data_IF_683625967883
#
_entry.id   IF_683625967883
#
_cell.length_a   1.000
_cell.length_b   1.000
_cell.length_c   1.000
_cell.angle_alpha   90.00
_cell.angle_beta   90.00
_cell.angle_gamma   90.00
#
_symmetry.space_group_name_H-M   'P 1'
#
loop_
_entity.id
_entity.type
_entity.pdbx_description
1 polymer ?
#
# COMPACT_ATOMS: atom_id res chain seq x y z
N UNK A 1 -59.55 -44.90 -26.32
CA UNK A 1 -59.75 -44.15 -25.66
C UNK A 1 -58.52 -43.23 -24.70
N UNK A 2 -58.09 -44.41 -23.64
CA UNK A 2 -57.09 -44.08 -22.43
C UNK A 2 -55.66 -44.08 -23.22
N UNK A 3 -55.39 -44.92 -24.48
CA UNK A 3 -54.09 -44.75 -25.02
C UNK A 3 -53.50 -43.52 -25.39
N UNK A 4 -54.86 -42.70 -26.27
CA UNK A 4 -54.52 -41.14 -26.75
C UNK A 4 -54.18 -40.07 -25.93
N UNK A 5 -54.61 -40.41 -24.53
CA UNK A 5 -54.79 -39.59 -23.53
C UNK A 5 -53.18 -39.71 -22.75
N UNK A 6 -52.73 -41.02 -22.46
CA UNK A 6 -51.45 -41.18 -22.28
C UNK A 6 -50.24 -40.64 -23.26
N UNK A 7 -50.46 -41.11 -24.50
CA UNK A 7 -49.28 -40.43 -25.16
C UNK A 7 -49.28 -39.13 -24.93
N UNK A 8 -50.78 -38.18 -25.57
CA UNK A 8 -50.76 -36.56 -24.89
C UNK A 8 -49.92 -36.01 -23.73
N UNK A 9 -50.38 -37.18 -22.56
CA UNK A 9 -49.44 -36.77 -21.50
C UNK A 9 -48.08 -37.01 -21.47
N UNK A 10 -47.55 -38.39 -21.68
CA UNK A 10 -45.71 -38.18 -21.68
C UNK A 10 -44.97 -37.29 -23.34
N UNK A 11 -46.14 -36.70 -23.86
CA UNK A 11 -45.43 -35.67 -24.77
C UNK A 11 -45.52 -34.35 -24.00
N UNK A 12 -46.43 -33.78 -23.27
CA UNK A 12 -45.87 -32.61 -22.51
C UNK A 12 -44.84 -33.32 -21.83
N UNK A 13 -44.96 -34.05 -20.72
CA UNK A 13 -43.93 -34.56 -19.51
C UNK A 13 -42.93 -34.16 -19.90
N UNK A 14 -41.96 -35.03 -21.33
CA UNK A 14 -41.22 -34.58 -22.59
C UNK A 14 -40.99 -33.13 -22.93
N UNK A 15 -42.03 -32.15 -23.13
CA UNK A 15 -41.78 -31.26 -23.62
C UNK A 15 -41.02 -30.24 -22.26
N UNK A 16 -42.24 -30.28 -20.73
CA UNK A 16 -41.44 -29.77 -19.94
C UNK A 16 -40.29 -30.45 -19.07
N UNK A 17 -39.86 -31.22 -19.17
CA UNK A 17 -38.39 -31.98 -18.90
C UNK A 17 -37.24 -31.30 -19.80
N UNK A 18 -37.49 -31.29 -21.19
CA UNK A 18 -36.79 -30.69 -22.19
C UNK A 18 -36.77 -28.88 -22.02
N UNK A 19 -37.97 -28.17 -21.44
CA UNK A 19 -37.69 -26.64 -20.92
C UNK A 19 -37.17 -26.43 -19.97
N UNK A 20 -36.78 -27.29 -18.61
CA UNK A 20 -35.86 -27.39 -17.58
C UNK A 20 -35.07 -27.55 -17.81
N UNK A 21 -34.53 -28.89 -18.54
CA UNK A 21 -33.18 -29.05 -19.24
C UNK A 21 -32.49 -27.63 -19.87
N UNK A 22 -33.20 -26.57 -20.90
CA UNK A 22 -32.76 -26.05 -21.42
C UNK A 22 -32.29 -24.74 -20.22
N UNK A 23 -33.49 -24.25 -19.57
CA UNK A 23 -33.00 -23.21 -18.71
C UNK A 23 -31.84 -23.62 -17.34
N UNK A 24 -31.36 -25.11 -16.97
CA UNK A 24 -30.58 -25.14 -16.10
C UNK A 24 -29.10 -25.48 -17.27
N UNK A 25 -29.51 -25.62 -18.55
CA UNK A 25 -27.88 -25.69 -19.15
C UNK A 25 -27.77 -23.83 -19.50
N UNK A 26 -28.80 -23.19 -19.73
CA UNK A 26 -28.30 -21.90 -19.36
C UNK A 26 -27.76 -20.85 -17.99
N UNK A 27 -27.97 -21.41 -17.63
CA UNK A 27 -27.62 -20.96 -16.39
C UNK A 27 -25.33 -20.89 -16.26
N UNK A 28 -25.22 -19.68 -17.23
CA UNK A 28 -23.18 -19.61 -17.16
C UNK A 28 -23.40 -18.90 -15.79
N UNK A 29 -22.26 -19.88 -14.96
CA UNK A 29 -21.56 -19.10 -14.25
C UNK A 29 -20.95 -17.47 -14.28
N UNK A 30 -21.60 -16.46 -13.14
CA UNK A 30 -21.01 -14.72 -13.28
C UNK A 30 -19.60 -14.75 -12.61
N UNK A 31 -18.34 -14.71 -13.87
CA UNK A 31 -17.25 -14.89 -13.73
C UNK A 31 -16.71 -13.65 -12.91
N UNK A 32 -16.51 -13.05 -11.39
CA UNK A 32 -16.02 -11.93 -11.75
C UNK A 32 -14.71 -11.87 -11.73
N UNK A 33 -14.55 -11.18 -13.07
CA UNK A 33 -13.02 -10.54 -13.37
C UNK A 33 -12.32 -9.42 -12.55
N UNK A 34 -11.26 -9.34 -11.57
CA UNK A 34 -10.69 -8.19 -11.01
C UNK A 34 -10.19 -7.73 -12.24
N UNK A 35 -10.52 -6.34 -12.53
CA UNK A 35 -10.58 -5.78 -13.80
C UNK A 35 -9.03 -4.86 -13.60
N UNK A 36 -9.05 -4.26 -12.28
CA UNK A 36 -7.99 -3.60 -11.59
C UNK A 36 -7.43 -3.78 -10.39
N UNK A 37 -5.84 -4.08 -9.57
CA UNK A 37 -5.64 -4.06 -8.61
C UNK A 37 -5.10 -2.69 -7.93
N UNK A 38 -5.72 -2.39 -6.48
CA UNK A 38 -4.79 -1.48 -6.47
C UNK A 38 -3.74 -2.25 -5.61
N UNK A 39 -2.85 -0.78 -5.77
CA UNK A 39 -1.21 -1.32 -5.05
C UNK A 39 -0.88 -0.46 -3.74
N UNK A 40 -1.42 0.77 -3.84
CA UNK A 40 -1.23 1.62 -2.46
C UNK A 40 -2.22 2.61 -2.55
N UNK A 41 -2.54 3.18 -1.33
CA UNK A 41 -3.17 4.54 -1.12
C UNK A 41 -2.83 5.49 -0.49
N UNK A 42 -2.84 6.67 -1.02
CA UNK A 42 -2.11 7.87 -0.81
C UNK A 42 -3.28 8.98 -0.34
N UNK A 43 -3.14 9.27 0.42
CA UNK A 43 -4.84 10.18 1.21
C UNK A 43 -5.69 9.57 0.60
N UNK A 44 -6.94 10.62 -0.05
CA UNK A 44 -8.24 9.62 -1.08
C UNK A 44 -7.60 9.17 -2.41
N UNK A 45 -6.76 9.26 -2.84
CA UNK A 45 -6.14 8.81 -4.35
C UNK A 45 -5.44 7.28 -4.20
N UNK A 46 -5.70 6.52 -5.21
CA UNK A 46 -5.19 4.85 -4.82
C UNK A 46 -4.50 4.67 -6.25
N UNK A 47 -3.21 4.43 -5.76
CA UNK A 47 -2.67 3.80 -7.06
C UNK A 47 -2.54 2.23 -8.02
N UNK A 48 -3.14 2.28 -8.96
CA UNK A 48 -3.73 1.26 -9.68
C UNK A 48 -2.44 0.25 -10.13
N UNK A 49 -2.23 -1.04 -10.03
CA UNK A 49 -1.78 -1.69 -11.10
C UNK A 49 -0.96 -1.26 -12.46
N UNK A 50 -2.47 -1.28 -12.76
CA UNK A 50 -2.56 -0.74 -14.42
C UNK A 50 -1.33 0.32 -14.51
N UNK A 51 -1.15 1.50 -13.69
CA UNK A 51 -0.50 2.53 -13.46
C UNK A 51 0.50 2.78 -13.22
N UNK A 52 0.59 1.38 -12.64
CA UNK A 52 2.19 1.49 -12.04
C UNK A 52 3.04 0.70 -13.02
N UNK A 53 2.50 -0.46 -13.64
CA UNK A 53 2.92 -0.81 -15.38
C UNK A 53 2.98 0.35 -16.21
N UNK A 54 2.21 1.22 -16.37
CA UNK A 54 2.11 2.11 -17.73
C UNK A 54 3.62 2.78 -17.21
N UNK A 55 3.99 3.35 -16.26
CA UNK A 55 4.90 4.23 -15.86
C UNK A 55 6.19 3.51 -15.64
N UNK A 56 6.35 2.37 -15.21
CA UNK A 56 7.27 1.74 -15.45
C UNK A 56 7.74 1.01 -16.72
N UNK A 57 6.78 1.06 -17.72
CA UNK A 57 7.46 0.74 -18.62
C UNK A 57 8.53 0.46 -20.10
N UNK A 58 8.98 1.68 -19.58
CA UNK A 58 10.03 2.17 -20.10
C UNK A 58 11.62 1.16 -19.56
N UNK A 59 11.14 1.38 -18.48
CA UNK A 59 12.51 0.57 -17.04
C UNK A 59 11.84 -0.64 -17.76
N UNK A 60 11.27 -0.92 -17.69
CA UNK A 60 10.87 -2.55 -17.57
C UNK A 60 11.72 -3.23 -19.23
N UNK A 61 11.37 -2.43 -20.27
CA UNK A 61 11.80 -2.83 -21.41
C UNK A 61 13.47 -2.98 -21.58
N UNK A 62 13.74 -2.19 -20.91
CA UNK A 62 15.15 -1.60 -20.79
C UNK A 62 15.75 -3.09 -20.05
N UNK A 63 15.15 -3.55 -18.76
CA UNK A 63 15.50 -4.52 -17.78
C UNK A 63 15.40 -6.26 -19.14
N UNK A 64 13.97 -6.17 -19.87
CA UNK A 64 14.06 -7.09 -20.95
C UNK A 64 15.24 -7.60 -21.51
N UNK A 65 15.36 -6.51 -21.96
CA UNK A 65 16.83 -6.16 -23.09
C UNK A 65 18.67 -6.45 -22.54
N UNK A 66 18.59 -6.08 -20.85
CA UNK A 66 19.65 -6.38 -20.53
C UNK A 66 20.09 -7.42 -19.74
N UNK A 67 18.61 -7.84 -19.12
CA UNK A 67 18.65 -9.49 -18.62
C UNK A 67 18.87 -10.71 -19.43
N UNK A 68 19.56 -11.69 -19.56
CA UNK A 68 19.46 -12.71 -20.13
C UNK A 68 18.90 -14.12 -19.74
N UNK A 69 18.75 -14.16 -18.03
CA UNK A 69 18.15 -15.47 -17.60
C UNK A 69 16.80 -14.65 -17.01
N UNK A 70 15.94 -15.77 -17.00
CA UNK A 70 13.92 -14.97 -16.68
C UNK A 70 13.98 -14.95 -14.82
N UNK A 71 14.55 -15.71 -14.16
CA UNK A 71 14.91 -15.54 -12.96
C UNK A 71 15.40 -13.95 -12.85
N UNK A 72 16.25 -13.63 -13.48
CA UNK A 72 16.93 -11.94 -13.27
C UNK A 72 16.08 -11.13 -13.93
N UNK A 73 15.18 -11.04 -14.67
CA UNK A 73 14.50 -10.40 -15.24
C UNK A 73 13.06 -10.43 -14.23
N UNK A 74 12.61 -11.15 -13.71
CA UNK A 74 11.31 -11.53 -12.62
C UNK A 74 12.23 -10.68 -11.73
N UNK A 75 13.11 -10.90 -10.73
CA UNK A 75 13.62 -10.16 -9.71
C UNK A 75 13.98 -8.52 -10.14
N UNK A 76 14.87 -8.19 -11.02
CA UNK A 76 14.89 -6.87 -11.46
C UNK A 76 13.74 -6.33 -11.38
N UNK A 77 12.68 -6.34 -12.63
CA UNK A 77 11.48 -6.16 -12.48
C UNK A 77 10.52 -5.80 -11.69
N UNK A 78 10.32 -6.76 -10.45
CA UNK A 78 10.08 -6.42 -9.05
C UNK A 78 10.42 -5.31 -8.16
N UNK A 79 11.84 -5.33 -8.73
CA UNK A 79 12.42 -4.44 -7.57
C UNK A 79 12.68 -2.84 -8.05
N UNK A 80 12.25 -2.58 -9.68
CA UNK A 80 11.60 -2.04 -10.56
C UNK A 80 10.48 -1.67 -10.03
N UNK A 81 9.74 -2.08 -10.33
CA UNK A 81 8.34 -1.72 -9.98
C UNK A 81 7.67 -1.27 -8.19
N UNK A 82 8.92 -1.84 -7.46
CA UNK A 82 9.09 -0.83 -5.83
C UNK A 82 9.73 0.16 -5.90
N UNK A 83 10.54 0.69 -6.94
CA UNK A 83 10.94 1.62 -6.57
C UNK A 83 10.35 2.79 -7.00
N UNK A 84 9.83 2.72 -8.25
CA UNK A 84 8.74 3.30 -9.22
C UNK A 84 7.50 3.57 -8.33
N UNK A 85 7.13 3.01 -7.28
CA UNK A 85 6.06 2.77 -6.58
C UNK A 85 6.28 3.76 -5.34
N UNK A 86 7.39 3.75 -4.96
CA UNK A 86 7.74 4.70 -4.17
C UNK A 86 7.54 6.11 -4.35
N UNK A 87 8.21 6.22 -5.36
CA UNK A 87 8.53 7.41 -6.16
C UNK A 87 7.13 7.86 -6.61
N UNK A 88 6.33 7.02 -7.18
CA UNK A 88 4.80 7.91 -7.24
C UNK A 88 3.90 8.19 -6.05
N UNK A 89 4.37 7.44 -5.28
CA UNK A 89 3.95 7.45 -3.40
C UNK A 89 4.57 9.08 -3.17
N UNK A 90 5.84 9.59 -3.39
CA UNK A 90 6.66 10.89 -2.85
C UNK A 90 6.46 11.87 -3.95
N UNK A 91 5.97 11.69 -5.48
CA UNK A 91 5.25 12.52 -5.98
C UNK A 91 3.97 13.08 -5.95
N UNK A 92 3.28 12.16 -5.42
CA UNK A 92 2.07 12.69 -5.03
C UNK A 92 1.69 13.17 -3.49
N UNK A 93 2.57 12.75 -2.81
CA UNK A 93 2.63 13.67 -1.48
C UNK A 93 2.67 14.94 -1.36
N UNK A 94 3.99 15.32 -2.56
CA UNK A 94 4.11 16.84 -3.15
C UNK A 94 3.04 17.24 -3.64
N UNK A 95 2.60 16.96 -4.94
CA UNK A 95 1.35 16.98 -5.26
C UNK A 95 0.47 17.67 -4.37
N UNK A 96 0.19 16.63 -3.48
CA UNK A 96 -1.05 17.24 -1.66
C UNK A 96 -0.26 18.51 -1.51
N UNK A 97 1.21 18.18 -0.72
CA UNK A 97 1.25 19.32 -0.15
C UNK A 97 1.30 20.47 -1.20
N UNK A 98 1.83 20.83 -2.73
CA UNK A 98 1.56 21.15 -3.07
C UNK A 98 0.29 22.04 -3.18
N UNK A 99 -0.79 21.38 -3.54
CA UNK A 99 -2.43 21.92 -3.55
C UNK A 99 -2.86 22.56 -2.75
N UNK A 100 -2.19 22.00 -0.98
CA UNK A 100 -2.37 22.58 0.07
C UNK A 100 -1.98 23.73 0.03
N UNK A 101 -1.03 24.03 -0.57
CA UNK A 101 -0.05 25.37 -0.72
C UNK A 101 -0.99 26.67 -1.13
N UNK A 102 -1.38 26.24 -2.18
CA UNK A 102 -2.43 26.92 -2.91
C UNK A 102 -3.84 27.07 -2.63
N UNK A 103 -3.61 27.87 -1.71
CA UNK A 103 -4.41 28.09 -0.81
C UNK A 103 -5.60 29.22 -1.43
N UNK A 104 -6.68 28.39 -2.31
CA UNK A 104 -7.59 29.29 -2.57
C UNK A 104 -8.25 30.10 -1.82
N UNK A 105 -8.76 31.07 -1.50
CA UNK A 105 -10.01 31.38 -0.45
C UNK A 105 -11.26 31.20 -1.03
N UNK A 106 -12.05 30.71 -1.07
CA UNK A 106 -13.01 30.79 -1.88
C UNK A 106 -13.93 31.71 -1.16
N UNK A 107 -15.36 32.22 -1.65
CA UNK A 107 -16.13 33.14 -1.09
C UNK A 107 -16.63 32.69 0.34
N UNK A 108 -17.13 31.54 0.09
CA UNK A 108 -17.88 30.35 0.94
C UNK A 108 -16.84 30.73 2.47
N UNK A 109 -15.98 30.61 2.11
CA UNK A 109 -14.56 30.99 3.65
C UNK A 109 -14.63 32.32 4.01
N UNK A 110 -14.53 32.70 3.23
CA UNK A 110 -14.76 34.28 3.82
C UNK A 110 -16.22 34.27 4.75
N UNK A 111 -17.42 34.05 4.02
CA UNK A 111 -18.54 34.21 4.53
C UNK A 111 -18.25 33.70 6.16
N UNK A 112 -18.63 32.43 5.89
CA UNK A 112 -17.89 31.64 6.99
C UNK A 112 -16.68 31.97 8.32
N UNK A 113 -15.86 33.07 7.84
CA UNK A 113 -14.98 33.89 8.60
C UNK A 113 -15.64 35.10 8.99
N UNK A 114 -16.21 36.12 8.30
CA UNK A 114 -17.45 36.78 9.12
C UNK A 114 -17.97 36.55 9.89
N UNK A 115 -19.17 34.90 9.47
CA UNK A 115 -19.76 35.02 10.86
C UNK A 115 -19.11 34.51 11.75
N UNK A 116 -17.78 34.50 12.01
CA UNK A 116 -17.13 33.93 13.18
C UNK A 116 -16.98 35.31 13.89
N UNK A 117 -16.44 35.88 13.58
CA UNK A 117 -16.47 37.41 13.87
C UNK A 117 -17.06 37.94 14.41
N UNK A 118 -18.09 37.83 13.83
CA UNK A 118 -20.01 38.29 14.47
C UNK A 118 -19.94 37.53 15.81
N UNK A 119 -19.67 35.88 15.41
CA UNK A 119 -19.79 35.09 16.94
C UNK A 119 -19.07 35.59 17.91
N UNK A 120 -17.84 36.19 17.81
CA UNK A 120 -16.61 36.32 18.13
C UNK A 120 -16.40 37.75 19.25
N UNK A 121 -17.46 38.80 18.69
CA UNK A 121 -17.82 39.89 19.22
C UNK A 121 -19.66 39.96 19.57
N UNK A 122 -20.28 38.85 19.65
CA UNK A 122 -21.49 38.55 20.43
C UNK A 122 -22.68 39.33 19.21
N UNK A 123 -22.41 39.38 18.38
CA UNK A 123 -23.38 40.52 17.42
C UNK A 123 -23.63 39.69 16.25
N UNK A 124 -24.75 40.56 15.06
CA UNK A 124 -25.14 39.54 14.15
C UNK A 124 -24.52 40.46 13.10
N UNK A 125 -24.48 39.19 11.77
CA UNK A 125 -23.64 39.40 10.60
C UNK A 125 -24.18 40.77 10.45
N UNK A 126 -25.30 41.04 10.56
CA UNK A 126 -25.65 42.37 9.67
C UNK A 126 -25.45 43.19 10.90
N UNK A 127 -25.29 43.32 11.85
CA UNK A 127 -24.89 44.56 13.02
C UNK A 127 -23.27 44.64 12.10
N UNK A 128 -22.77 43.91 12.52
CA UNK A 128 -21.31 43.95 12.05
C UNK A 128 -20.85 44.59 10.49
N UNK A 129 -21.90 44.38 9.70
CA UNK A 129 -21.49 44.57 8.11
C UNK A 129 -22.23 46.32 8.35
N UNK A 130 -23.44 46.90 9.13
CA UNK A 130 -23.08 47.91 9.15
C UNK A 130 -22.30 49.22 10.34
N UNK A 131 -21.81 48.33 11.37
CA UNK A 131 -20.31 49.07 11.87
C UNK A 131 -19.63 49.67 10.75
N UNK A 132 -18.97 48.04 9.67
CA UNK A 132 -18.05 48.24 8.75
C UNK A 132 -18.29 49.46 8.10
N UNK A 133 -19.89 49.86 7.79
CA UNK A 133 -20.02 50.94 6.69
C UNK A 133 -19.68 52.13 7.44
N UNK A 134 -20.21 52.32 8.81
CA UNK A 134 -19.86 53.20 9.67
C UNK A 134 -18.27 54.15 9.58
N UNK A 135 -17.44 52.51 9.76
CA UNK A 135 -16.04 53.34 9.72
C UNK A 135 -15.54 53.34 8.26
N UNK A 136 -16.67 53.28 7.30
CA UNK A 136 -16.14 54.33 5.95
C UNK A 136 -15.69 53.02 4.67
N UNK A 137 -15.70 51.39 5.54
CA UNK A 137 -14.95 50.57 4.15
C UNK A 137 -16.85 50.64 3.87
N UNK A 138 -16.63 49.62 2.49
CA UNK A 138 -17.23 48.71 1.88
C UNK A 138 -17.42 47.46 1.91
N UNK A 139 -18.74 47.06 1.97
CA UNK A 139 -18.79 45.87 2.08
C UNK A 139 -17.81 44.76 1.15
N UNK A 140 -17.40 45.28 0.21
CA UNK A 140 -16.79 44.81 -0.75
C UNK A 140 -14.98 44.30 -0.17
N UNK A 141 -14.40 45.53 -0.03
CA UNK A 141 -13.05 45.42 1.16
C UNK A 141 -12.89 45.09 1.95
N UNK A 142 -14.16 45.08 2.85
CA UNK A 142 -13.87 44.60 4.13
C UNK A 142 -13.64 43.06 3.59
N UNK A 143 -15.04 42.57 2.52
CA UNK A 143 -14.34 40.71 2.16
C UNK A 143 -13.05 40.89 1.92
N UNK A 144 -12.19 41.32 0.78
CA UNK A 144 -11.18 41.77 0.86
C UNK A 144 -9.86 41.36 1.49
N UNK A 145 -10.35 42.45 2.65
CA UNK A 145 -9.24 42.43 3.58
C UNK A 145 -9.44 41.04 4.58
N UNK A 146 -10.45 40.55 4.68
CA UNK A 146 -10.95 39.18 5.07
C UNK A 146 -10.13 38.03 4.62
N UNK A 147 -9.89 38.37 3.23
CA UNK A 147 -9.56 37.51 2.02
C UNK A 147 -8.12 37.37 2.55
N UNK A 148 -7.11 38.32 2.49
CA UNK A 148 -6.29 38.73 2.79
C UNK A 148 -5.59 37.79 4.43
N UNK A 149 -6.39 38.44 5.32
CA UNK A 149 -6.01 37.80 6.21
C UNK A 149 -5.89 36.35 6.29
N UNK A 150 -7.10 35.53 6.06
CA UNK A 150 -7.23 34.15 5.83
C UNK A 150 -5.75 33.55 5.08
N UNK A 151 -5.21 34.05 3.67
CA UNK A 151 -4.18 33.55 2.99
C UNK A 151 -3.23 34.21 4.05
N UNK A 152 -2.79 35.06 5.39
CA UNK A 152 -1.83 35.54 5.78
C UNK A 152 -1.83 34.24 6.89
N UNK A 153 -2.87 33.58 7.20
CA UNK A 153 -3.50 32.75 8.27
C UNK A 153 -2.79 31.39 7.93
N UNK A 154 -3.22 30.85 6.66
CA UNK A 154 -3.20 29.77 5.71
C UNK A 154 -1.11 29.70 5.95
N UNK A 155 -0.51 30.74 5.23
CA UNK A 155 0.51 30.95 5.11
C UNK A 155 1.54 30.09 6.27
N UNK A 156 1.02 30.79 7.57
CA UNK A 156 1.68 30.27 8.86
C UNK A 156 1.19 28.97 9.22
N UNK A 157 -0.09 28.60 9.21
CA UNK A 157 -0.11 26.68 9.46
C UNK A 157 0.28 26.32 8.75
N UNK A 158 1.43 26.45 7.22
CA UNK A 158 1.64 25.45 6.78
C UNK A 158 2.95 25.15 6.84
N UNK A 159 3.72 25.85 8.48
CA UNK A 159 4.97 25.73 8.92
C UNK A 159 5.20 24.59 9.41
N UNK A 160 3.92 23.92 10.41
CA UNK A 160 3.72 23.20 11.51
C UNK A 160 3.27 21.44 11.45
N UNK A 161 2.96 21.43 9.86
CA UNK A 161 2.58 20.03 9.28
C UNK A 161 3.84 19.44 8.79
N UNK A 162 5.11 19.44 9.54
CA UNK A 162 6.91 19.21 8.92
C UNK A 162 6.89 18.07 9.94
N UNK A 163 5.88 16.99 10.49
CA UNK A 163 6.86 15.94 11.50
C UNK A 163 5.24 14.88 11.27
N UNK A 164 5.05 13.52 11.12
CA UNK A 164 4.54 12.59 11.18
C UNK A 164 3.74 12.21 9.94
N UNK A 165 4.41 11.90 9.05
CA UNK A 165 3.92 10.57 8.31
C UNK A 165 4.44 9.44 8.37
N UNK A 166 3.78 8.45 9.60
CA UNK A 166 3.83 7.34 9.91
C UNK A 166 3.41 6.42 8.63
N UNK A 167 4.27 5.56 7.97
CA UNK A 167 3.78 4.26 6.77
C UNK A 167 3.34 3.62 6.96
N UNK A 168 1.55 3.53 6.61
CA UNK A 168 1.07 2.32 7.10
C UNK A 168 1.73 0.81 5.97
N UNK A 169 2.20 0.09 6.55
CA UNK A 169 2.60 -1.31 5.87
C UNK A 169 1.73 -2.09 5.80
N UNK A 170 1.17 -2.37 4.57
CA UNK A 170 0.49 -3.57 4.28
C UNK A 170 2.28 -4.74 3.87
N UNK A 171 1.35 -6.04 4.91
CA UNK A 171 2.27 -7.00 4.61
C UNK A 171 2.34 -7.47 3.12
N UNK A 172 3.41 -7.44 2.33
CA UNK A 172 3.66 -7.64 1.13
C UNK A 172 4.02 -9.40 1.21
N UNK A 173 2.67 -10.10 0.89
CA UNK A 173 2.84 -11.44 1.20
C UNK A 173 4.24 -11.71 0.12
N UNK A 174 5.18 -12.07 0.64
CA UNK A 174 6.39 -12.23 -0.37
C UNK A 174 5.74 -14.20 -0.69
N UNK A 175 5.55 -13.84 -2.12
CA UNK A 175 5.07 -15.57 -2.78
C UNK A 175 6.88 -15.51 -3.41
N UNK A 176 7.93 -15.87 -2.44
CA UNK A 176 8.51 -16.21 -2.79
C UNK A 176 8.55 -18.17 -2.14
N UNK A 177 8.49 -18.94 -3.40
CA UNK A 177 8.51 -20.21 -2.58
C UNK A 177 7.22 -21.41 -3.49
N UNK A 178 8.29 -21.40 -4.78
CA UNK A 178 7.71 -22.96 -5.50
C UNK A 178 9.07 -23.41 -6.77
N UNK A 179 10.18 -23.81 -6.52
CA UNK A 179 10.50 -24.49 -6.93
C UNK A 179 11.47 -25.41 -5.97
N UNK A 180 10.73 -26.38 -5.52
CA UNK A 180 11.26 -28.36 -5.30
C UNK A 180 10.48 -28.82 -5.71
N UNK A 181 10.57 -28.93 -7.09
CA UNK A 181 10.04 -30.46 -7.76
C UNK A 181 11.85 -31.16 -7.92
N UNK A 182 11.28 -32.37 -7.33
CA UNK A 182 11.99 -33.60 -7.28
C UNK A 182 13.44 -34.02 -6.50
N UNK A 183 12.69 -35.00 -5.21
CA UNK A 183 13.30 -35.91 -5.09
C UNK A 183 12.28 -37.10 -4.89
N UNK A 184 11.69 -37.65 -5.97
CA UNK A 184 11.40 -39.30 -5.95
C UNK A 184 12.18 -40.35 -4.84
N UNK A 185 12.50 -41.28 -4.38
CA UNK A 185 13.02 -41.98 -4.07
C UNK A 185 13.33 -42.74 -2.55
N UNK A 186 12.46 -43.08 -1.58
CA UNK A 186 11.75 -43.38 -0.76
C UNK A 186 12.37 -45.31 -0.50
N UNK A 187 13.56 -45.30 -0.56
CA UNK A 187 13.79 -46.90 -0.22
C UNK A 187 14.70 -47.00 0.77
N UNK A 188 14.07 -46.89 2.03
CA UNK A 188 14.12 -48.57 3.18
C UNK A 188 15.23 -49.38 2.64
N UNK A 189 16.57 -49.42 2.93
CA UNK A 189 17.25 -50.33 4.20
C UNK A 189 18.29 -49.38 4.67
N UNK A 190 18.42 -49.63 6.07
CA UNK A 190 19.49 -49.63 6.89
C UNK A 190 19.63 -50.78 8.17
N UNK A 191 20.47 -51.79 6.98
CA UNK A 191 21.12 -52.15 7.80
C UNK A 191 22.11 -51.94 8.67
N UNK A 192 22.07 -51.29 9.61
CA UNK A 192 22.65 -50.97 10.47
C UNK A 192 23.02 -51.38 12.11
N UNK A 193 22.34 -53.21 12.81
CA UNK A 193 22.44 -53.27 13.86
C UNK A 193 23.60 -54.35 13.50
N UNK A 194 24.77 -54.12 14.08
CA UNK A 194 25.91 -54.94 14.78
C UNK A 194 26.78 -54.36 15.19
N UNK A 195 26.76 -54.47 16.41
CA UNK A 195 27.62 -55.01 17.59
C UNK A 195 28.73 -54.75 17.12
N UNK A 196 29.20 -54.13 17.71
CA UNK A 196 30.15 -54.54 19.17
C UNK A 196 31.29 -55.29 18.92
N UNK A 197 32.76 -55.00 18.52
CA UNK A 197 33.77 -55.72 19.40
C UNK A 197 34.98 -54.82 19.17
N UNK A 198 35.95 -55.04 19.51
CA UNK A 198 37.60 -55.27 19.62
C UNK A 198 38.26 -53.77 19.91
N UNK A 199 38.50 -53.26 20.62
CA UNK A 199 39.91 -53.04 21.08
C UNK A 199 40.77 -52.43 20.12
N UNK A 200 41.92 -51.18 20.37
CA UNK A 200 42.74 -50.75 21.04
C UNK A 200 43.00 -49.97 21.27
N UNK A 201 43.55 -49.59 22.45
CA UNK A 201 44.24 -48.49 23.14
C UNK A 201 45.48 -48.07 23.42
N UNK A 202 46.03 -47.05 22.66
CA UNK A 202 47.86 -46.75 22.58
C UNK A 202 48.04 -45.44 22.96
N UNK A 203 48.65 -44.65 24.20
CA UNK A 203 49.66 -43.73 24.63
C UNK A 203 49.61 -43.20 23.39
N UNK A 204 50.49 -41.99 23.67
CA UNK A 204 51.59 -41.20 24.27
C UNK A 204 51.31 -39.65 24.05
N UNK A 205 51.49 -38.92 24.99
CA UNK A 205 52.66 -37.96 25.81
C UNK A 205 53.41 -37.05 25.31
N UNK A 206 52.90 -35.77 26.01
CA UNK A 206 54.09 -34.34 26.17
C UNK A 206 54.09 -33.36 24.69
N UNK A 207 54.01 -32.80 24.51
CA UNK A 207 54.95 -31.24 25.93
C UNK A 207 54.66 -29.80 25.36
N UNK A 208 53.99 -28.99 25.89
CA UNK A 208 54.27 -27.40 26.33
C UNK A 208 54.37 -26.42 24.47
N UNK A 209 54.05 -25.04 25.00
CA UNK A 209 54.52 -23.78 25.39
C UNK A 209 53.26 -22.88 24.48
N UNK A 210 53.33 -22.43 25.70
CA UNK A 210 53.36 -21.27 26.34
C UNK A 210 53.54 -20.04 25.11
N UNK A 211 52.50 -19.63 24.61
CA UNK A 211 52.40 -17.42 24.74
C UNK A 211 51.10 -17.03 25.25
N UNK A 212 52.11 -16.17 26.23
CA UNK A 212 51.54 -15.02 27.54
C UNK A 212 51.43 -13.77 26.74
N UNK A 213 50.82 -12.82 27.21
CA UNK A 213 51.05 -11.40 27.01
C UNK A 213 49.61 -10.85 25.71
N UNK A 214 48.97 -9.73 26.02
CA UNK A 214 49.05 -8.64 27.46
C UNK A 214 47.49 -8.21 27.64
N UNK A 215 47.08 -8.12 29.02
CA UNK A 215 46.64 -7.30 30.00
C UNK A 215 47.42 -5.96 29.55
N UNK A 216 46.94 -4.83 29.20
CA UNK A 216 46.68 -3.46 29.97
C UNK A 216 45.19 -2.54 29.77
N UNK A 217 44.47 -2.46 30.78
CA UNK A 217 44.11 -1.70 31.53
C UNK A 217 43.28 -0.81 31.23
N UNK A 218 42.09 -0.44 31.69
CA UNK A 218 41.59 0.16 32.85
C UNK A 218 41.80 1.87 32.90
N UNK A 219 41.31 2.70 32.72
CA UNK A 219 39.66 2.85 33.00
C UNK A 219 39.34 4.14 33.19
N UNK A 220 38.10 4.70 32.91
CA UNK A 220 37.00 5.91 33.77
C UNK A 220 37.15 7.10 33.97
N UNK A 221 36.59 8.01 34.12
CA UNK A 221 35.28 8.62 34.00
C UNK A 221 35.06 9.95 33.88
N UNK A 222 33.69 9.79 33.54
CA UNK A 222 32.76 11.70 33.95
C UNK A 222 33.36 12.93 34.45
N UNK A 223 33.09 13.75 33.71
CA UNK A 223 32.62 15.20 34.36
C UNK A 223 32.38 16.30 33.63
N UNK A 224 31.20 16.75 33.08
CA UNK A 224 30.48 17.70 33.71
C UNK A 224 31.32 19.06 34.15
N UNK A 225 31.26 20.14 33.60
CA UNK A 225 30.42 21.28 33.11
C UNK A 225 30.10 22.12 32.15
#
# INVERSE_FOLDING_TARGET
MLDQAAAMMLRRLLFTLLTVLILFVSARPARAAVIERVVAVVGDQAILMSELRQRARPFLLEIHTKMPTEAQRAAAESEMLRQMLQRMIDDQLEAQAAAKLRIRVEAEEIDKAIARLARMQEISVEDLMSEVLRSGMTAQEYRSEIRRQLLEAGRRRIEIIGKAAEPFQLPVREAVGSRHSEKAGKARSLERFLSFRSGRCRRATRRSLLVRGDRQQLGQPRTSR
#
